data_IF_968704369182
#
_entry.id   IF_968704369182
#
_cell.length_a   1.000
_cell.length_b   1.000
_cell.length_c   1.000
_cell.angle_alpha   90.00
_cell.angle_beta   90.00
_cell.angle_gamma   90.00
#
_symmetry.space_group_name_H-M   'P 1'
#
loop_
_entity.id
_entity.type
_entity.pdbx_description
1 polymer ?
#
# COMPACT_ATOMS: atom_id res chain seq x y z
N UNK A 1 17.50 43.29 41.57
CA UNK A 1 16.28 42.69 41.14
C UNK A 1 16.06 42.75 39.66
N UNK A 2 16.50 43.90 39.46
CA UNK A 2 16.06 44.31 37.88
C UNK A 2 16.62 43.50 36.81
N UNK A 3 17.68 42.69 36.91
CA UNK A 3 18.79 42.20 36.07
C UNK A 3 17.98 40.50 36.28
N UNK A 4 17.48 40.17 37.21
CA UNK A 4 16.48 38.36 37.16
C UNK A 4 15.37 38.68 35.83
N UNK A 5 14.60 39.89 36.23
CA UNK A 5 13.05 40.38 35.99
C UNK A 5 13.63 40.40 34.51
N UNK A 6 14.43 40.94 33.33
CA UNK A 6 15.23 40.85 32.36
C UNK A 6 15.32 39.29 31.56
N UNK A 7 16.31 38.39 32.39
CA UNK A 7 16.38 37.74 31.87
C UNK A 7 15.18 36.39 32.19
N UNK A 8 14.13 36.60 32.87
CA UNK A 8 13.09 36.15 32.68
C UNK A 8 12.16 35.62 31.50
N UNK A 9 12.19 37.67 31.41
CA UNK A 9 11.15 38.43 30.20
C UNK A 9 12.12 37.52 29.15
N UNK A 10 13.32 37.89 28.51
CA UNK A 10 13.61 36.86 27.36
C UNK A 10 13.84 35.10 27.42
N UNK A 11 13.28 34.87 28.20
CA UNK A 11 13.56 33.12 27.97
C UNK A 11 12.19 32.86 27.91
N UNK A 12 10.87 33.63 28.18
CA UNK A 12 9.58 34.04 27.47
C UNK A 12 9.44 34.03 26.82
N UNK A 13 10.00 34.97 25.95
CA UNK A 13 9.62 35.23 24.23
C UNK A 13 10.47 33.99 23.53
N UNK A 14 11.70 33.51 23.76
CA UNK A 14 12.34 32.86 23.55
C UNK A 14 11.17 31.40 23.00
N UNK A 15 10.77 31.30 24.60
CA UNK A 15 9.93 29.70 24.25
C UNK A 15 8.88 30.20 23.51
N UNK A 16 8.56 31.13 23.33
CA UNK A 16 6.88 32.04 22.25
C UNK A 16 7.56 31.29 21.33
N UNK A 17 8.79 32.32 20.75
CA UNK A 17 9.06 31.76 19.12
C UNK A 17 9.61 30.73 18.77
N UNK A 18 9.88 29.28 19.81
CA UNK A 18 10.16 28.05 19.97
C UNK A 18 8.96 27.54 19.55
N UNK A 19 7.89 27.92 20.43
CA UNK A 19 6.53 27.04 19.61
C UNK A 19 5.96 27.44 18.41
N UNK A 20 5.85 28.79 18.00
CA UNK A 20 5.17 29.23 17.10
C UNK A 20 6.58 28.97 15.57
N UNK A 21 7.94 28.46 16.17
CA UNK A 21 8.17 27.87 14.68
C UNK A 21 7.98 26.39 14.61
N UNK A 22 7.73 25.49 15.84
CA UNK A 22 7.44 24.10 15.88
C UNK A 22 5.76 24.21 15.07
N UNK A 23 5.01 25.50 15.57
CA UNK A 23 3.76 24.88 14.56
C UNK A 23 3.72 25.68 13.14
N UNK A 24 4.14 26.51 12.73
CA UNK A 24 4.81 26.58 11.58
C UNK A 24 5.57 25.92 10.91
N UNK A 25 5.76 24.64 11.02
CA UNK A 25 6.15 23.42 10.66
C UNK A 25 5.69 22.53 10.06
N UNK A 26 4.26 22.93 10.90
CA UNK A 26 2.69 21.72 10.36
C UNK A 26 2.32 22.24 9.68
N UNK A 27 1.77 21.15 8.27
CA UNK A 27 0.60 21.23 7.87
C UNK A 27 -0.75 22.14 8.18
N UNK A 28 -0.96 23.48 7.71
CA UNK A 28 -1.87 23.71 7.97
C UNK A 28 -3.58 22.93 7.76
N UNK A 29 -3.44 22.27 7.23
CA UNK A 29 -4.53 21.62 7.12
C UNK A 29 -4.13 19.70 5.79
N UNK A 30 -4.96 18.78 6.17
CA UNK A 30 -4.80 17.71 5.42
C UNK A 30 -4.53 17.76 3.65
N UNK A 31 -5.09 18.94 3.19
CA UNK A 31 -5.30 19.24 1.92
C UNK A 31 -3.46 19.14 1.28
N UNK A 32 -2.94 20.38 2.22
CA UNK A 32 -1.46 20.81 2.12
C UNK A 32 -0.68 19.67 2.50
N UNK A 33 -0.74 18.63 3.70
CA UNK A 33 -0.11 17.62 4.39
C UNK A 33 -0.11 16.92 3.03
N UNK A 34 -1.17 16.66 2.45
CA UNK A 34 -1.13 15.61 1.41
C UNK A 34 -0.33 16.05 0.00
N UNK A 35 -0.11 17.26 -0.24
CA UNK A 35 0.26 17.92 -1.23
C UNK A 35 1.98 17.99 -1.01
N UNK A 36 2.28 18.25 0.14
CA UNK A 36 3.61 18.09 0.31
C UNK A 36 4.02 16.86 0.18
N UNK A 37 3.19 15.42 0.50
CA UNK A 37 3.49 14.44 0.50
C UNK A 37 3.45 14.23 -1.23
N UNK A 38 2.90 14.32 -1.96
CA UNK A 38 2.80 13.80 -3.41
C UNK A 38 3.93 14.57 -3.85
N UNK A 39 4.04 15.82 -3.60
CA UNK A 39 5.45 16.56 -4.24
C UNK A 39 7.23 16.01 -3.76
N UNK A 40 6.94 15.49 -2.79
CA UNK A 40 8.03 14.65 -2.08
C UNK A 40 8.44 13.27 -2.68
N UNK A 41 7.05 12.92 -3.17
CA UNK A 41 6.65 11.61 -3.96
C UNK A 41 6.80 11.79 -5.62
N UNK A 42 6.98 12.76 -6.19
CA UNK A 42 6.77 12.50 -7.22
C UNK A 42 7.64 11.62 -8.28
N UNK A 43 7.67 11.44 -8.90
CA UNK A 43 8.63 10.30 -10.11
C UNK A 43 9.00 11.24 -10.96
N UNK A 44 10.16 12.20 -11.05
CA UNK A 44 10.53 12.56 -11.96
C UNK A 44 11.47 12.27 -13.43
N UNK A 45 11.58 10.68 -13.09
CA UNK A 45 12.38 10.15 -14.52
C UNK A 45 11.29 10.08 -15.69
N UNK A 46 12.06 10.33 -16.79
CA UNK A 46 11.44 10.16 -17.98
C UNK A 46 10.69 9.08 -18.11
N UNK A 47 11.14 7.81 -17.83
CA UNK A 47 10.67 6.44 -17.89
C UNK A 47 9.89 5.77 -16.95
N UNK A 48 9.82 7.07 -15.58
CA UNK A 48 9.27 6.82 -14.80
C UNK A 48 7.05 6.42 -14.79
N UNK A 49 6.61 5.76 -14.02
CA UNK A 49 5.63 5.34 -14.09
C UNK A 49 4.43 5.91 -12.70
N UNK A 50 3.76 6.92 -12.65
CA UNK A 50 2.51 7.09 -11.33
C UNK A 50 1.63 7.21 -12.04
N UNK A 51 0.58 5.83 -12.02
CA UNK A 51 -0.73 5.74 -11.78
C UNK A 51 -1.50 5.78 -10.65
N UNK A 52 -2.80 6.20 -10.57
CA UNK A 52 -4.06 6.34 -10.06
C UNK A 52 -4.98 5.67 -10.75
N UNK A 53 -5.87 4.29 -10.86
CA UNK A 53 -6.68 3.91 -11.41
C UNK A 53 -7.28 2.89 -10.68
N UNK A 54 -8.64 2.89 -11.80
CA UNK A 54 -9.70 1.80 -11.38
C UNK A 54 -9.75 0.84 -12.64
N UNK A 55 -9.57 -0.66 -11.87
CA UNK A 55 -9.40 -1.64 -13.00
C UNK A 55 -10.11 -2.61 -13.00
N UNK A 56 -10.98 -3.32 -13.94
CA UNK A 56 -12.01 -4.38 -13.73
C UNK A 56 -11.39 -5.51 -13.27
N UNK A 57 -11.26 -6.04 -12.23
CA UNK A 57 -11.46 -7.69 -12.03
C UNK A 57 -12.48 -8.32 -11.03
N UNK A 58 -13.19 -9.52 -11.54
CA UNK A 58 -13.65 -10.29 -10.88
C UNK A 58 -14.83 -9.08 -11.02
N UNK A 59 -15.27 -9.00 -12.12
CA UNK A 59 -16.34 -8.67 -12.78
C UNK A 59 -17.08 -6.95 -11.93
N UNK A 60 -16.00 -6.28 -11.22
CA UNK A 60 -15.83 -4.87 -10.59
C UNK A 60 -14.46 -3.62 -10.73
N UNK A 61 -15.01 -2.60 -10.24
CA UNK A 61 -14.02 -1.62 -10.27
C UNK A 61 -13.26 -2.01 -9.07
N UNK A 62 -12.01 -2.27 -9.04
CA UNK A 62 -10.71 -2.00 -8.45
C UNK A 62 -9.51 -1.56 -7.99
N UNK A 63 -9.38 -0.16 -7.20
CA UNK A 63 -8.03 0.16 -7.53
C UNK A 63 -7.07 -0.21 -7.32
N UNK A 64 -6.17 0.23 -8.15
CA UNK A 64 -4.65 0.67 -8.24
C UNK A 64 -3.67 1.61 -8.20
N UNK A 65 -2.53 1.69 -7.60
CA UNK A 65 -1.54 2.51 -7.74
C UNK A 65 -0.41 1.71 -8.33
N UNK A 66 -0.07 2.38 -9.30
CA UNK A 66 1.08 2.04 -9.97
C UNK A 66 2.45 2.98 -9.86
N UNK A 67 3.34 2.18 -9.39
CA UNK A 67 4.94 3.62 -8.97
C UNK A 67 5.68 2.73 -9.13
N UNK A 68 6.98 3.63 -9.64
CA UNK A 68 8.50 3.30 -10.23
C UNK A 68 9.44 4.49 -10.67
N UNK A 69 10.62 4.11 -10.84
CA UNK A 69 11.22 5.22 -11.72
C UNK A 69 11.33 4.84 -13.05
N UNK A 70 11.38 3.23 -13.53
CA UNK A 70 11.23 2.89 -15.20
C UNK A 70 10.47 1.48 -14.83
N UNK A 71 9.74 2.24 -16.60
CA UNK A 71 8.24 1.34 -16.43
C UNK A 71 8.84 -0.16 -16.76
N UNK A 72 9.98 -0.18 -17.57
CA UNK A 72 10.52 -1.27 -17.99
C UNK A 72 11.12 -2.35 -16.30
N UNK A 73 10.65 -2.47 -14.99
CA UNK A 73 11.55 -2.60 -14.30
C UNK A 73 10.45 -3.67 -13.99
N UNK A 74 11.10 -4.71 -13.49
CA UNK A 74 10.04 -6.00 -12.60
C UNK A 74 8.77 -5.33 -11.84
N UNK A 75 7.56 -6.18 -12.22
CA UNK A 75 6.19 -5.95 -11.40
C UNK A 75 6.65 -6.24 -9.95
N UNK A 76 6.55 -5.74 -8.56
CA UNK A 76 6.31 -5.92 -7.62
C UNK A 76 4.27 -5.86 -7.28
N UNK A 77 3.66 -6.99 -7.24
CA UNK A 77 2.59 -6.59 -6.79
C UNK A 77 2.09 -7.35 -5.50
N UNK A 78 1.39 -6.12 -4.64
CA UNK A 78 1.38 -6.20 -3.21
C UNK A 78 -0.24 -6.71 -2.80
N UNK A 79 0.16 -7.83 -2.23
CA UNK A 79 -1.16 -8.41 -1.55
C UNK A 79 -1.75 -7.73 0.11
N UNK A 80 -1.97 -7.07 0.15
CA UNK A 80 -1.83 -6.31 1.88
C UNK A 80 -3.11 -7.44 2.63
N UNK A 81 -2.67 -7.33 3.38
CA UNK A 81 -3.00 -8.00 4.82
C UNK A 81 -4.82 -7.39 5.64
N UNK A 82 -4.87 -7.97 6.79
CA UNK A 82 -6.45 -8.23 7.32
C UNK A 82 -7.24 -9.13 7.11
N UNK A 83 -8.33 -9.48 6.36
CA UNK A 83 -8.62 -9.19 5.10
C UNK A 83 -8.94 -7.41 5.07
N UNK A 84 -8.75 -6.74 4.35
CA UNK A 84 -9.53 -5.36 4.53
C UNK A 84 -8.16 -4.28 4.95
N UNK A 85 -7.41 -4.55 5.55
CA UNK A 85 -6.39 -3.47 5.85
C UNK A 85 -5.21 -3.00 4.51
N UNK A 86 -5.75 -2.10 4.00
CA UNK A 86 -5.26 -1.80 2.70
C UNK A 86 -3.94 -0.99 2.95
N UNK A 87 -2.95 -1.43 2.52
CA UNK A 87 -1.33 -0.76 2.53
C UNK A 87 -1.48 0.80 1.65
N UNK A 88 -2.00 0.98 0.89
CA UNK A 88 -1.93 1.96 -0.44
C UNK A 88 -2.25 3.58 0.12
N UNK A 89 -2.62 3.58 1.50
CA UNK A 89 -2.95 5.05 2.16
C UNK A 89 -1.08 5.11 3.01
N UNK A 90 -0.48 4.15 2.92
CA UNK A 90 0.47 4.02 4.14
C UNK A 90 1.97 3.77 3.39
N UNK A 91 1.54 3.69 2.19
CA UNK A 91 2.71 2.97 0.91
C UNK A 91 3.99 4.15 0.62
N UNK A 92 3.30 5.80 1.14
CA UNK A 92 4.46 6.57 0.57
C UNK A 92 5.80 6.48 1.80
N UNK A 93 5.21 5.83 3.03
CA UNK A 93 6.41 5.83 4.05
C UNK A 93 7.51 4.86 4.12
N UNK A 94 6.92 3.57 3.21
CA UNK A 94 7.97 2.32 3.11
C UNK A 94 7.99 1.87 1.50
N UNK A 95 7.61 2.47 0.86
CA UNK A 95 7.76 1.88 -0.61
C UNK A 95 8.48 2.58 -1.28
N UNK A 96 9.17 3.98 -0.87
CA UNK A 96 10.29 4.51 -1.89
C UNK A 96 11.32 4.17 -2.55
N UNK A 97 12.18 3.44 -1.72
CA UNK A 97 12.81 2.47 -1.90
C UNK A 97 12.90 1.71 -3.43
N UNK A 98 11.67 0.89 -3.15
CA UNK A 98 11.55 -0.19 -4.11
C UNK A 98 11.43 0.47 -5.24
N UNK A 99 10.89 1.72 -5.53
CA UNK A 99 10.18 1.95 -6.62
C UNK A 99 11.67 2.30 -7.90
N UNK A 100 12.60 2.50 -7.19
CA UNK A 100 13.70 2.26 -7.90
C UNK A 100 14.22 1.13 -8.79
N UNK A 101 13.89 0.01 -8.23
CA UNK A 101 14.03 -1.26 -8.10
C UNK A 101 13.12 -2.38 -9.74
N UNK A 102 11.42 -1.67 -8.58
CA UNK A 102 10.50 -2.46 -9.64
C UNK A 102 9.31 -1.29 -9.59
N UNK A 103 8.67 -1.88 -10.83
CA UNK A 103 7.35 -0.86 -10.90
C UNK A 103 6.39 -1.58 -9.90
N UNK A 104 6.19 -0.90 -8.59
CA UNK A 104 5.10 -1.46 -7.29
C UNK A 104 3.65 -0.97 -7.23
N UNK A 105 3.36 -1.96 -7.51
CA UNK A 105 1.83 -1.89 -7.69
C UNK A 105 0.81 -2.54 -6.26
N UNK A 106 0.27 -1.31 -5.60
CA UNK A 106 -0.52 -1.58 -4.65
C UNK A 106 -1.99 -2.14 -5.16
N UNK A 107 -2.95 -2.72 -4.38
CA UNK A 107 -4.30 -3.27 -4.86
C UNK A 107 -4.98 -2.79 -3.07
N UNK A 108 -6.12 -2.43 -3.98
CA UNK A 108 -7.31 -1.74 -2.97
C UNK A 108 -7.76 -3.49 -3.32
N UNK A 109 -7.95 -4.63 -2.23
CA UNK A 109 -8.79 -5.98 -2.51
C UNK A 109 -10.05 -5.57 -2.60
N UNK A 110 -10.53 -6.38 -3.26
CA UNK A 110 -12.24 -6.66 -3.30
C UNK A 110 -12.76 -6.25 -1.69
N UNK A 111 -13.72 -5.13 -1.33
CA UNK A 111 -14.42 -5.13 -0.42
C UNK A 111 -13.62 -3.93 0.65
N UNK A 112 -12.13 -3.52 0.07
CA UNK A 112 -11.58 -2.72 0.90
C UNK A 112 -10.87 -1.01 -0.03
N UNK A 113 -11.33 -0.22 0.47
CA UNK A 113 -10.58 0.80 0.82
C UNK A 113 -11.03 1.32 -0.62
N UNK A 114 -10.85 2.02 -1.53
CA UNK A 114 -10.90 2.79 -2.26
C UNK A 114 -11.95 1.61 -3.20
N UNK A 115 -11.55 0.55 -3.50
CA UNK A 115 -12.70 -0.49 -4.06
C UNK A 115 -13.53 -0.55 -3.28
N UNK A 116 -13.91 -0.96 -1.92
CA UNK A 116 -15.37 -0.46 -1.43
C UNK A 116 -16.20 0.85 -1.88
N UNK A 117 -15.44 1.75 -1.65
CA UNK A 117 -16.21 2.98 -1.63
C UNK A 117 -16.69 3.08 -3.55
N UNK A 118 -15.97 2.40 -4.84
CA UNK A 118 -16.13 2.32 -5.72
C UNK A 118 -17.34 1.42 -6.41
N UNK A 119 -18.22 0.42 -5.23
CA UNK A 119 -18.81 -0.92 -5.45
C UNK A 119 -19.89 -0.75 -4.91
N UNK A 120 -21.45 -0.99 -4.92
CA UNK A 120 -22.14 -0.95 -4.22
C UNK A 120 -21.71 -2.42 -3.14
N UNK A 121 -21.97 -2.21 -1.91
CA UNK A 121 -21.68 -3.08 -0.69
C UNK A 121 -22.70 -4.47 -0.63
N UNK A 122 -23.78 -3.77 -0.94
CA UNK A 122 -24.86 -5.15 -1.07
C UNK A 122 -24.52 -5.88 -2.00
N UNK A 123 -24.01 -5.51 -3.42
CA UNK A 123 -23.94 -6.61 -4.48
C UNK A 123 -22.42 -7.10 -4.12
N UNK A 124 -21.65 -6.71 -4.04
CA UNK A 124 -20.20 -6.90 -3.35
C UNK A 124 -20.50 -7.98 -2.05
N UNK A 125 -20.97 -7.78 -0.75
CA UNK A 125 -20.88 -8.67 -0.11
C UNK A 125 -20.78 -10.26 -0.32
N UNK A 126 -21.77 -10.36 -0.70
CA UNK A 126 -22.47 -11.95 -1.20
C UNK A 126 -20.95 -13.06 -1.85
N UNK A 127 -19.79 -11.77 -2.66
CA UNK A 127 -19.32 -12.57 -3.53
C UNK A 127 -18.05 -12.20 -2.65
N UNK A 128 -17.37 -12.18 -1.22
CA UNK A 128 -16.44 -12.06 -0.55
C UNK A 128 -15.84 -13.36 -0.10
N UNK A 129 -15.50 -14.14 -1.00
CA UNK A 129 -15.33 -15.60 -0.85
C UNK A 129 -13.44 -15.70 -0.53
N UNK A 130 -12.92 -16.19 0.30
CA UNK A 130 -11.50 -16.81 -0.14
C UNK A 130 -11.05 -17.25 -1.63
N UNK A 131 -12.32 -17.72 -2.51
CA UNK A 131 -12.30 -18.20 -3.91
C UNK A 131 -12.20 -17.09 -4.84
N UNK A 132 -13.04 -16.45 -4.11
CA UNK A 132 -13.37 -15.11 -5.23
C UNK A 132 -12.20 -14.57 -4.87
N UNK A 133 -11.45 -13.96 -3.97
CA UNK A 133 -10.45 -13.25 -3.82
C UNK A 133 -8.97 -13.90 -4.59
N UNK A 134 -8.98 -15.26 -4.40
CA UNK A 134 -7.81 -15.41 -5.05
C UNK A 134 -7.72 -15.67 -6.97
N UNK A 135 -9.53 -15.89 -7.23
CA UNK A 135 -9.32 -15.61 -8.72
C UNK A 135 -9.00 -13.72 -9.15
N UNK A 136 -9.58 -13.33 -8.55
CA UNK A 136 -9.31 -11.60 -7.96
C UNK A 136 -8.07 -11.79 -8.19
N UNK A 137 -6.80 -12.05 -7.73
CA UNK A 137 -5.43 -12.06 -7.43
C UNK A 137 -5.19 -12.63 -9.44
N UNK A 138 -5.41 -13.72 -8.99
CA UNK A 138 -4.90 -14.34 -10.66
C UNK A 138 -5.58 -13.74 -11.91
N UNK A 139 -6.64 -12.79 -12.21
CA UNK A 139 -6.89 -11.82 -12.78
C UNK A 139 -6.19 -10.73 -12.77
N UNK A 140 -5.78 -10.28 -11.88
CA UNK A 140 -5.28 -9.20 -11.24
C UNK A 140 -3.47 -9.18 -11.89
N UNK A 141 -2.58 -10.73 -11.66
CA UNK A 141 -1.47 -10.88 -12.28
C UNK A 141 -1.51 -11.15 -13.51
N UNK A 142 -2.82 -11.48 -14.35
CA UNK A 142 -2.42 -12.02 -15.60
C UNK A 142 -2.98 -10.35 -15.97
N UNK A 143 -3.64 -9.59 -15.79
CA UNK A 143 -3.74 -8.36 -16.53
C UNK A 143 -2.42 -7.42 -15.73
N UNK A 144 -1.73 -7.34 -15.04
CA UNK A 144 -0.55 -6.57 -14.73
C UNK A 144 0.57 -7.32 -16.05
N UNK A 145 0.67 -8.75 -16.15
CA UNK A 145 1.38 -8.91 -17.43
C UNK A 145 0.85 -8.56 -18.81
N UNK A 146 -0.16 -8.55 -18.97
CA UNK A 146 -0.69 -7.95 -20.31
C UNK A 146 -0.13 -7.09 -20.45
N UNK A 147 -0.45 -5.55 -19.66
CA UNK A 147 -0.49 -4.75 -19.42
C UNK A 147 0.70 -3.58 -19.60
N UNK A 148 1.57 -4.73 -19.19
CA UNK A 148 3.26 -3.95 -19.07
C UNK A 148 3.83 -5.37 -19.73
N UNK A 149 3.57 -5.77 -20.80
CA UNK A 149 4.24 -6.57 -21.18
C UNK A 149 5.28 -7.53 -21.07
N UNK A 150 4.78 -8.12 -19.47
CA UNK A 150 5.85 -8.90 -18.53
C UNK A 150 5.26 -10.58 -18.47
N UNK A 151 6.35 -11.49 -18.96
CA UNK A 151 5.99 -12.89 -18.92
C UNK A 151 5.67 -13.26 -17.16
N UNK A 152 6.75 -12.72 -16.38
CA UNK A 152 6.92 -12.85 -14.93
C UNK A 152 6.71 -11.79 -14.20
N UNK A 153 6.40 -11.68 -12.89
CA UNK A 153 6.18 -11.01 -12.11
C UNK A 153 6.16 -11.20 -10.55
N UNK A 154 6.43 -10.08 -9.55
CA UNK A 154 7.14 -10.40 -8.51
C UNK A 154 5.62 -10.53 -7.56
N UNK A 155 5.75 -10.97 -6.54
CA UNK A 155 4.33 -11.18 -5.95
C UNK A 155 4.55 -10.77 -4.31
N UNK A 156 4.42 -10.06 -3.71
CA UNK A 156 4.57 -10.25 -2.36
C UNK A 156 3.10 -10.06 -1.69
N UNK A 157 2.93 -11.28 -0.53
CA UNK A 157 1.74 -11.50 0.29
C UNK A 157 1.73 -10.85 1.59
N UNK A 158 1.10 -9.81 2.38
CA UNK A 158 1.64 -9.97 3.89
C UNK A 158 0.08 -9.81 4.67
N UNK A 159 0.53 -10.94 5.45
CA UNK A 159 -0.50 -11.60 6.62
C UNK A 159 -1.45 -12.51 6.10
N UNK A 160 -2.94 -11.69 5.75
CA UNK A 160 -3.62 -12.65 5.05
C UNK A 160 -3.39 -12.36 3.75
N UNK A 161 -2.96 -11.82 3.03
CA UNK A 161 -2.66 -11.69 2.00
C UNK A 161 -1.31 -12.54 1.25
N UNK A 162 -0.97 -13.34 2.24
CA UNK A 162 0.05 -14.20 2.34
C UNK A 162 -0.37 -15.48 2.28
N UNK A 163 -1.81 -16.09 2.08
CA UNK A 163 -2.48 -16.89 2.05
C UNK A 163 -3.45 -16.84 0.79
N UNK A 164 -3.22 -15.77 -0.27
CA UNK A 164 -3.67 -15.80 -1.00
C UNK A 164 -2.32 -15.32 -1.96
N UNK A 165 -1.64 -15.33 -1.81
CA UNK A 165 0.15 -15.45 -2.21
C UNK A 165 0.50 -16.69 -2.62
N UNK A 166 0.88 -17.29 -1.75
CA UNK A 166 1.04 -19.01 -1.50
C UNK A 166 0.14 -19.41 -2.54
N UNK A 167 -1.05 -19.87 -2.60
CA UNK A 167 -1.86 -20.19 -3.63
C UNK A 167 -1.84 -19.88 -4.79
N UNK A 168 -1.26 -18.75 -4.68
CA UNK A 168 -1.23 -17.53 -6.36
C UNK A 168 0.12 -18.57 -6.99
N UNK A 169 0.60 -18.26 -6.12
CA UNK A 169 2.49 -19.54 -6.31
C UNK A 169 2.51 -20.75 -6.52
N UNK A 170 1.95 -21.54 -6.07
CA UNK A 170 1.08 -22.85 -6.24
C UNK A 170 1.09 -23.39 -7.20
N UNK A 171 -0.38 -22.79 -7.76
CA UNK A 171 -1.31 -22.27 -9.16
C UNK A 171 -0.61 -22.10 -10.16
N UNK A 172 0.09 -20.86 -10.08
CA UNK A 172 0.73 -20.86 -11.50
C UNK A 172 2.56 -20.26 -10.75
N UNK A 173 3.03 -21.25 -10.89
CA UNK A 173 4.61 -20.80 -10.28
C UNK A 173 4.84 -20.09 -11.95
N UNK A 174 4.63 -20.71 -13.41
CA UNK A 174 5.32 -20.13 -14.24
C UNK A 174 5.00 -18.26 -14.41
N UNK A 175 4.14 -17.86 -13.83
CA UNK A 175 4.12 -16.62 -13.78
C UNK A 175 4.42 -15.37 -12.99
N UNK A 176 5.70 -16.48 -11.98
CA UNK A 176 6.41 -15.38 -10.67
C UNK A 176 7.77 -15.46 -11.18
N UNK A 177 8.66 -14.45 -10.73
CA UNK A 177 9.54 -14.66 -10.43
C UNK A 177 9.75 -15.12 -10.06
N UNK A 178 9.48 -14.45 -8.13
CA UNK A 178 9.44 -15.17 -7.18
C UNK A 178 8.54 -14.65 -6.23
N UNK A 179 7.87 -15.32 -5.40
CA UNK A 179 6.90 -15.28 -4.36
C UNK A 179 7.20 -14.65 -2.95
N UNK A 180 6.89 -13.90 -2.00
CA UNK A 180 7.65 -13.12 -1.10
C UNK A 180 6.11 -13.37 -0.35
N UNK A 181 6.33 -13.93 0.72
CA UNK A 181 5.73 -13.87 2.15
C UNK A 181 6.32 -13.23 3.33
N UNK A 182 5.36 -12.27 3.97
CA UNK A 182 5.86 -11.12 5.04
C UNK A 182 4.63 -11.93 5.60
N UNK A 183 5.10 -12.36 7.19
CA UNK A 183 4.09 -12.53 8.37
C UNK A 183 3.16 -14.00 7.82
N UNK A 184 3.79 -14.56 6.77
CA UNK A 184 3.30 -16.14 6.61
C UNK A 184 2.51 -16.62 7.04
N UNK A 185 0.84 -16.47 5.93
CA UNK A 185 -0.08 -17.61 7.06
C UNK A 185 -0.04 -19.07 6.49
N UNK A 186 0.64 -20.11 7.09
CA UNK A 186 0.67 -21.69 6.59
C UNK A 186 -0.29 -22.64 7.25
N UNK A 187 -0.76 -22.43 8.00
CA UNK A 187 -1.52 -23.16 8.81
C UNK A 187 -3.14 -21.72 9.89
N UNK A 188 -3.73 -21.55 9.31
CA UNK A 188 -4.30 -20.60 9.90
C UNK A 188 -5.43 -21.53 11.40
N UNK A 189 -5.82 -23.40 11.18
CA UNK A 189 -6.72 -23.61 11.97
C UNK A 189 -5.18 -23.87 13.49
N UNK A 190 -4.24 -24.57 12.55
CA UNK A 190 -3.04 -24.61 13.65
C UNK A 190 -2.66 -23.88 14.32
N UNK A 191 -2.57 -22.26 13.78
CA UNK A 191 -1.77 -21.33 14.43
C UNK A 191 -3.02 -20.62 15.69
N UNK A 192 -4.58 -20.58 15.31
CA UNK A 192 -5.25 -20.54 16.20
C UNK A 192 -5.05 -21.54 17.52
N UNK A 193 -5.02 -22.82 17.24
CA UNK A 193 -5.64 -23.98 18.04
C UNK A 193 -4.28 -23.30 19.09
N UNK A 194 -3.17 -23.23 18.82
CA UNK A 194 -1.52 -23.02 19.46
C UNK A 194 -1.71 -21.58 20.23
N UNK A 195 -2.13 -20.58 19.81
CA UNK A 195 -2.51 -19.26 19.87
C UNK A 195 -3.40 -19.07 20.95
N UNK A 196 -4.28 -20.00 21.38
CA UNK A 196 -5.25 -20.19 22.53
C UNK A 196 -4.97 -21.09 23.64
N UNK A 197 -4.03 -21.76 23.74
CA UNK A 197 -3.02 -22.34 24.84
C UNK A 197 -1.88 -21.45 25.68
N UNK A 198 -1.68 -20.38 24.92
CA UNK A 198 -0.83 -19.68 25.79
C UNK A 198 -1.64 -18.03 26.43
#
# INVERSE_FOLDING_TARGET
>A
MFKRLLLALASLCAAAHAADAADASRPASRAEAVRIIADMRRIVAPQGVERSEMVRIGGIAQAITVRGADRRNPILLMLHGGPGFVAMPTSWYFQRGWEDYFTVVQWDQRGAGKTYAANDPVLVAPTMTRARMLADAEEMVAWLRKEFGKQRIFVMGHSWGSSLGIELARQHPDWLHAYIGMGQITDSPESERRGWRF
#
